data_IF_274618372793
#
_entry.id   IF_274618372793
#
_cell.length_a   1.000
_cell.length_b   1.000
_cell.length_c   1.000
_cell.angle_alpha   90.00
_cell.angle_beta   90.00
_cell.angle_gamma   90.00
#
_symmetry.space_group_name_H-M   'P 1'
#
loop_
_entity.id
_entity.type
_entity.pdbx_description
1 polymer ?
#
# COMPACT_ATOMS: atom_id res chain seq x y z
N UNK A 1 -54.81 -13.65 -40.84
CA UNK A 1 -54.29 -13.27 -40.10
C UNK A 1 -52.55 -14.15 -40.24
N UNK A 2 -51.45 -13.31 -39.58
CA UNK A 2 -50.63 -13.96 -40.28
C UNK A 2 -49.85 -14.46 -39.37
N UNK A 3 -49.22 -15.87 -39.56
CA UNK A 3 -48.01 -16.36 -38.68
C UNK A 3 -46.90 -15.69 -38.87
N UNK A 4 -46.85 -14.66 -39.28
CA UNK A 4 -45.38 -13.46 -38.94
C UNK A 4 -45.55 -12.33 -37.85
N UNK A 5 -46.16 -12.31 -36.83
CA UNK A 5 -46.39 -11.82 -35.45
C UNK A 5 -45.75 -12.87 -34.24
N UNK A 6 -45.70 -14.28 -34.73
CA UNK A 6 -45.56 -15.02 -33.18
C UNK A 6 -43.83 -14.84 -33.58
N UNK A 7 -43.24 -14.80 -34.63
CA UNK A 7 -41.32 -14.99 -34.81
C UNK A 7 -41.09 -13.56 -34.16
N UNK A 8 -41.81 -12.60 -34.17
CA UNK A 8 -41.05 -11.25 -33.47
C UNK A 8 -41.15 -11.11 -31.99
N UNK A 9 -42.06 -12.14 -31.51
CA UNK A 9 -42.02 -11.70 -30.03
C UNK A 9 -40.90 -12.77 -29.47
N UNK A 10 -40.67 -13.88 -30.11
CA UNK A 10 -39.41 -14.77 -29.64
C UNK A 10 -38.00 -14.20 -30.12
N UNK A 11 -37.95 -13.45 -30.93
CA UNK A 11 -36.74 -12.75 -31.09
C UNK A 11 -36.11 -11.79 -29.95
N UNK A 12 -37.27 -11.09 -29.65
CA UNK A 12 -36.68 -10.13 -28.41
C UNK A 12 -36.67 -10.46 -27.06
N UNK A 13 -36.48 -11.65 -26.58
CA UNK A 13 -36.63 -12.30 -25.56
C UNK A 13 -35.31 -12.65 -25.33
N UNK A 14 -34.49 -13.01 -25.99
CA UNK A 14 -32.97 -13.98 -26.42
C UNK A 14 -31.76 -12.64 -25.93
N UNK A 15 -32.34 -11.31 -26.01
CA UNK A 15 -30.98 -10.32 -25.99
C UNK A 15 -30.81 -10.27 -23.79
N UNK A 16 -31.43 -10.19 -23.05
CA UNK A 16 -31.61 -10.25 -21.79
C UNK A 16 -30.70 -11.49 -21.04
N UNK A 17 -28.80 -11.61 -21.66
CA UNK A 17 -28.74 -12.34 -20.56
C UNK A 17 -28.58 -11.71 -19.45
N UNK A 18 -28.47 -13.08 -18.16
CA UNK A 18 -27.97 -12.29 -16.92
C UNK A 18 -27.18 -11.11 -16.85
N UNK A 19 -27.82 -9.79 -16.82
CA UNK A 19 -26.91 -8.88 -16.13
C UNK A 19 -26.02 -9.12 -15.08
N UNK A 20 -25.07 -10.09 -15.08
CA UNK A 20 -24.31 -10.09 -14.12
C UNK A 20 -24.11 -8.67 -13.05
N UNK A 21 -24.07 -8.83 -11.99
CA UNK A 21 -24.32 -8.08 -11.02
C UNK A 21 -22.74 -6.99 -11.01
N UNK A 22 -22.50 -6.23 -11.26
CA UNK A 22 -21.51 -5.25 -11.90
C UNK A 22 -20.71 -5.01 -10.37
N UNK A 23 -19.42 -5.95 -9.81
CA UNK A 23 -18.66 -5.67 -8.65
C UNK A 23 -17.63 -5.01 -9.08
N UNK A 24 -16.57 -5.29 -8.47
CA UNK A 24 -14.87 -4.92 -8.59
C UNK A 24 -14.49 -6.30 -7.88
N UNK A 25 -13.28 -6.13 -8.54
CA UNK A 25 -12.39 -7.66 -8.63
C UNK A 25 -11.21 -6.77 -7.78
N UNK A 26 -10.73 -7.66 -7.03
CA UNK A 26 -9.30 -6.85 -6.32
C UNK A 26 -8.23 -8.08 -6.55
N UNK A 27 -7.41 -7.83 -7.08
CA UNK A 27 -5.75 -8.42 -7.07
C UNK A 27 -4.88 -7.84 -6.72
N UNK A 28 -3.56 -8.97 -6.16
CA UNK A 28 -2.35 -8.80 -6.32
C UNK A 28 -1.43 -8.15 -7.36
N UNK A 29 -1.20 -7.47 -7.60
CA UNK A 29 -0.72 -6.93 -9.13
C UNK A 29 1.02 -6.90 -8.68
N UNK A 30 1.67 -7.80 -9.29
CA UNK A 30 3.41 -7.68 -9.42
C UNK A 30 3.97 -7.60 -10.89
N UNK A 31 4.43 -6.08 -10.77
CA UNK A 31 4.99 -5.05 -11.77
C UNK A 31 6.03 -5.47 -12.15
N UNK A 32 6.53 -6.23 -13.19
CA UNK A 32 7.53 -6.02 -13.71
C UNK A 32 8.02 -4.84 -14.35
N UNK A 33 9.03 -3.98 -13.63
CA UNK A 33 9.62 -2.82 -14.30
C UNK A 33 11.00 -2.80 -14.77
N UNK A 34 11.20 -2.30 -16.08
CA UNK A 34 12.67 -2.26 -16.55
C UNK A 34 13.07 -0.70 -16.85
N UNK A 35 14.18 -0.34 -16.18
CA UNK A 35 14.39 1.29 -16.29
C UNK A 35 15.51 1.66 -17.22
N UNK A 36 15.35 2.96 -17.35
CA UNK A 36 16.58 3.37 -18.54
C UNK A 36 18.02 3.30 -17.87
N UNK A 37 18.29 2.60 -16.98
CA UNK A 37 19.83 2.38 -16.83
C UNK A 37 19.90 1.02 -17.06
N UNK A 38 18.79 0.13 -17.05
CA UNK A 38 19.27 -1.22 -17.51
C UNK A 38 18.98 -2.40 -16.03
N UNK A 39 18.61 -1.16 -15.12
CA UNK A 39 17.87 -2.42 -14.07
C UNK A 39 16.51 -2.44 -14.24
N UNK A 40 16.36 -3.56 -13.73
CA UNK A 40 14.77 -4.22 -13.98
C UNK A 40 14.51 -4.63 -11.86
N UNK A 41 13.21 -4.07 -11.13
CA UNK A 41 12.44 -4.07 -10.17
C UNK A 41 10.74 -4.84 -10.34
N UNK A 42 11.12 -6.27 -9.77
CA UNK A 42 9.13 -6.13 -9.19
C UNK A 42 8.93 -5.16 -8.66
N UNK A 43 7.28 -4.78 -9.43
CA UNK A 43 6.89 -3.41 -7.94
C UNK A 43 5.65 -4.56 -7.62
N UNK A 44 5.51 -4.22 -6.48
CA UNK A 44 3.96 -4.68 -5.64
C UNK A 44 3.25 -3.33 -5.47
N UNK A 45 2.31 -4.02 -6.16
CA UNK A 45 0.90 -3.48 -6.46
C UNK A 45 -0.21 -3.72 -6.16
N UNK A 46 -1.41 -3.44 -6.21
CA UNK A 46 -2.82 -4.31 -6.38
C UNK A 46 -4.09 -3.44 -6.92
N UNK A 47 -4.44 -4.02 -7.95
CA UNK A 47 -5.50 -4.04 -9.29
C UNK A 47 -6.74 -3.82 -8.54
N UNK A 48 -7.59 -3.00 -8.95
CA UNK A 48 -9.17 -2.94 -8.73
C UNK A 48 -9.50 -2.60 -9.64
N UNK A 49 -11.16 -3.79 -10.48
CA UNK A 49 -10.83 -2.95 -11.29
C UNK A 49 -12.96 -3.33 -11.19
N UNK A 50 -13.48 -2.58 -12.05
CA UNK A 50 -15.27 -3.32 -12.61
C UNK A 50 -15.04 -5.00 -12.91
N UNK A 51 -15.93 -5.38 -12.48
CA UNK A 51 -16.05 -6.70 -13.39
C UNK A 51 -16.38 -6.88 -14.72
N UNK A 52 -15.95 -7.55 -15.32
CA UNK A 52 -15.86 -7.81 -16.93
C UNK A 52 -14.57 -8.00 -17.51
N UNK A 53 -14.54 -8.23 -18.74
CA UNK A 53 -13.46 -7.88 -19.67
C UNK A 53 -12.94 -6.70 -19.92
N UNK A 54 -13.20 -5.50 -19.92
CA UNK A 54 -12.93 -4.28 -20.07
C UNK A 54 -13.20 -3.71 -21.26
N UNK A 55 -12.75 -3.13 -22.38
CA UNK A 55 -11.36 -2.65 -21.92
C UNK A 55 -11.60 -1.21 -20.80
N UNK A 56 -10.97 -0.96 -19.91
CA UNK A 56 -11.42 0.02 -18.94
C UNK A 56 -10.38 1.28 -19.14
N UNK A 57 -10.27 2.28 -19.38
CA UNK A 57 -9.58 3.57 -18.71
C UNK A 57 -8.85 2.81 -17.31
N UNK A 58 -7.53 3.39 -17.22
CA UNK A 58 -6.28 3.15 -15.98
C UNK A 58 -6.43 4.25 -14.84
N UNK A 59 -6.38 4.16 -13.96
CA UNK A 59 -6.06 4.72 -12.76
C UNK A 59 -4.78 4.74 -11.96
N UNK A 60 -3.78 5.17 -12.18
CA UNK A 60 -2.71 4.80 -11.37
C UNK A 60 -2.92 5.90 -10.39
N UNK A 61 -2.68 4.96 -8.97
CA UNK A 61 -2.34 5.71 -7.81
C UNK A 61 -1.22 5.64 -7.00
N UNK A 62 -0.27 6.81 -6.66
CA UNK A 62 0.93 6.92 -6.01
C UNK A 62 1.01 7.02 -4.46
N UNK A 63 1.30 6.77 -3.72
CA UNK A 63 1.70 6.54 -2.08
C UNK A 63 2.47 7.83 -2.11
N UNK A 64 2.28 8.43 -0.67
CA UNK A 64 3.30 9.75 -0.11
C UNK A 64 4.88 8.91 0.45
N UNK A 65 5.91 9.59 0.87
CA UNK A 65 6.70 9.02 1.91
C UNK A 65 6.76 9.28 3.45
N UNK A 66 6.65 8.24 4.17
CA UNK A 66 6.67 9.13 5.73
C UNK A 66 7.40 9.44 6.04
N UNK A 67 7.93 10.10 7.11
CA UNK A 67 9.33 10.77 7.49
C UNK A 67 9.96 9.94 8.33
N UNK A 68 9.75 9.16 8.99
CA UNK A 68 10.64 8.06 9.45
C UNK A 68 11.05 7.20 7.91
N UNK A 69 11.96 6.86 7.46
CA UNK A 69 12.96 6.03 6.70
C UNK A 69 12.26 4.45 7.06
N UNK A 70 12.00 4.02 7.91
CA UNK A 70 12.04 2.95 8.35
C UNK A 70 10.41 2.49 8.41
N UNK A 71 9.53 3.35 8.57
CA UNK A 71 8.11 2.75 7.80
C UNK A 71 7.99 2.48 6.39
N UNK A 72 9.07 2.93 5.30
CA UNK A 72 8.62 2.29 4.22
C UNK A 72 8.51 1.11 3.80
N UNK A 73 8.96 0.27 4.50
CA UNK A 73 9.40 -1.17 4.42
C UNK A 73 7.79 -1.55 4.69
N UNK A 74 7.16 -0.88 5.80
CA UNK A 74 5.95 -1.43 6.26
C UNK A 74 4.66 -0.86 5.18
N UNK A 75 4.84 -0.16 4.36
CA UNK A 75 3.90 0.31 3.54
C UNK A 75 3.55 -0.61 2.49
N UNK A 76 1.81 -0.96 2.05
CA UNK A 76 1.34 -1.79 0.93
C UNK A 76 0.13 -1.27 0.32
N UNK A 77 0.09 -1.66 -0.85
CA UNK A 77 -1.07 -1.07 -1.56
C UNK A 77 -2.13 -0.92 -0.86
N UNK A 78 -2.98 -1.86 -0.04
CA UNK A 78 -4.00 -2.23 0.39
C UNK A 78 -4.28 -1.11 1.00
N UNK A 79 -3.62 -0.55 1.97
CA UNK A 79 -3.85 1.05 2.34
C UNK A 79 -4.65 2.22 1.74
N UNK A 80 -4.23 2.03 0.12
CA UNK A 80 -4.91 2.94 -1.12
C UNK A 80 -6.72 2.41 -1.01
N UNK A 81 -6.90 1.51 -0.68
CA UNK A 81 -8.52 0.28 -0.96
C UNK A 81 -9.25 1.21 -1.25
N UNK A 82 -9.54 2.22 -0.09
CA UNK A 82 -10.78 2.82 0.67
C UNK A 82 -10.97 4.02 -0.98
N UNK A 83 -9.78 4.60 -1.41
CA UNK A 83 -9.41 5.69 -2.29
C UNK A 83 -9.69 4.92 -3.74
N UNK A 84 -9.07 3.88 -4.15
CA UNK A 84 -9.07 2.86 -5.12
C UNK A 84 -10.21 2.78 -5.73
N UNK A 85 -11.13 2.59 -4.10
CA UNK A 85 -12.34 1.89 -4.64
C UNK A 85 -13.50 3.22 -5.55
N UNK A 86 -13.07 4.02 -5.00
CA UNK A 86 -13.86 5.38 -5.35
C UNK A 86 -13.81 6.08 -6.78
N UNK A 87 -12.53 5.83 -7.59
CA UNK A 87 -12.35 5.26 -8.59
C UNK A 87 -12.62 4.23 -9.75
N UNK A 88 -12.81 3.16 -9.27
CA UNK A 88 -13.03 2.01 -9.56
C UNK A 88 -14.62 2.06 -9.89
N UNK A 89 -15.49 2.04 -9.00
CA UNK A 89 -16.68 2.10 -8.79
C UNK A 89 -17.49 3.57 -10.26
N UNK A 90 -16.58 4.29 -10.47
CA UNK A 90 -16.30 5.03 -11.14
C UNK A 90 -15.92 4.35 -12.57
N UNK A 91 -15.84 3.34 -12.85
CA UNK A 91 -15.21 2.87 -13.94
C UNK A 91 -13.76 2.48 -14.24
N UNK A 92 -13.32 2.92 -13.72
CA UNK A 92 -11.31 2.69 -13.89
C UNK A 92 -11.03 1.52 -13.46
N UNK A 93 -9.76 0.92 -14.19
CA UNK A 93 -9.14 0.05 -13.27
C UNK A 93 -7.77 1.23 -12.57
N UNK A 94 -7.73 0.28 -11.55
CA UNK A 94 -7.29 1.18 -10.76
C UNK A 94 -6.23 0.28 -10.19
N UNK A 95 -4.77 1.00 -9.92
CA UNK A 95 -3.50 -0.14 -9.81
C UNK A 95 -2.68 1.15 -8.39
N UNK A 96 -2.72 0.66 -7.31
CA UNK A 96 -2.17 1.40 -6.67
C UNK A 96 -0.78 0.88 -6.02
N UNK A 97 0.34 1.24 -6.71
CA UNK A 97 1.40 0.77 -6.74
C UNK A 97 2.28 1.55 -5.97
N UNK A 98 3.16 0.70 -4.85
CA UNK A 98 4.58 0.77 -4.43
C UNK A 98 5.81 1.21 -5.43
N UNK A 99 6.23 2.45 -4.59
CA UNK A 99 7.74 2.69 -6.09
C UNK A 99 8.72 1.89 -5.17
N UNK A 100 9.75 1.98 -5.73
CA UNK A 100 11.27 1.07 -5.49
C UNK A 100 11.76 1.49 -3.88
N UNK A 101 11.75 0.86 -2.80
CA UNK A 101 12.39 0.84 -2.25
C UNK A 101 10.74 1.02 -0.92
N UNK A 102 9.79 0.75 -0.99
CA UNK A 102 8.46 0.86 -0.29
C UNK A 102 7.72 -0.71 -1.03
N UNK A 103 7.41 -1.14 0.81
CA UNK A 103 6.75 -1.62 0.68
C UNK A 103 7.67 -3.54 0.25
N UNK A 104 7.00 -3.78 -0.50
CA UNK A 104 7.46 -5.42 -1.08
C UNK A 104 8.01 -5.21 -2.12
N UNK A 105 8.47 -3.67 -3.05
CA UNK A 105 8.63 -3.58 -4.18
C UNK A 105 10.21 -3.92 -4.04
N UNK A 106 10.67 -5.00 -5.52
CA UNK A 106 12.33 -4.46 -5.65
C UNK A 106 12.83 -4.01 -5.90
N UNK A 107 14.20 -3.47 -5.28
CA UNK A 107 15.55 -2.63 -5.71
C UNK A 107 15.81 -1.37 -5.09
N UNK A 108 16.28 -0.71 -4.72
CA UNK A 108 16.93 0.07 -3.71
C UNK A 108 15.45 1.47 -3.87
N UNK A 109 15.72 2.20 -2.39
CA UNK A 109 14.82 3.64 -2.36
C UNK A 109 15.49 4.54 -3.85
N UNK A 110 15.29 4.90 -4.80
CA UNK A 110 15.71 5.79 -5.81
C UNK A 110 15.28 7.46 -5.69
N UNK A 111 13.86 7.63 -5.04
CA UNK A 111 14.04 9.16 -5.07
C UNK A 111 14.21 9.84 -4.00
N UNK A 112 15.99 9.98 -3.81
CA UNK A 112 15.77 10.34 -2.45
C UNK A 112 16.26 12.70 -3.27
N UNK A 113 16.08 12.80 -2.11
CA UNK A 113 16.45 14.21 -2.69
C UNK A 113 17.59 14.73 -1.81
N UNK A 114 18.14 14.33 -1.41
CA UNK A 114 19.56 14.63 -0.91
C UNK A 114 19.66 15.38 0.25
N UNK A 115 20.63 15.79 0.94
CA UNK A 115 20.37 16.60 2.06
C UNK A 115 19.45 17.87 2.02
N UNK A 116 18.99 18.30 3.51
CA UNK A 116 17.61 19.31 3.67
C UNK A 116 18.51 20.55 3.33
N UNK A 117 19.85 20.54 3.15
CA UNK A 117 20.58 22.49 2.98
C UNK A 117 20.68 22.43 1.53
N UNK A 118 20.61 21.35 0.68
CA UNK A 118 20.74 21.35 -0.83
C UNK A 118 19.78 20.36 -1.41
N UNK A 119 18.27 19.70 -1.53
CA UNK A 119 17.27 19.23 -1.52
C UNK A 119 17.54 19.14 -3.38
N UNK A 120 17.56 18.11 -3.81
CA UNK A 120 16.95 17.96 -5.63
C UNK A 120 15.67 17.32 -5.65
N UNK A 121 14.72 18.43 -5.39
CA UNK A 121 13.01 17.90 -5.58
C UNK A 121 13.41 17.56 -7.22
N UNK A 122 13.40 17.83 -8.37
CA UNK A 122 12.94 17.58 -9.69
C UNK A 122 13.88 16.24 -9.83
N UNK A 123 15.36 15.43 -9.36
CA UNK A 123 15.32 14.94 -9.42
C UNK A 123 14.82 13.53 -8.76
N UNK A 124 14.22 14.09 -7.18
CA UNK A 124 13.58 13.13 -6.94
C UNK A 124 11.76 12.99 -7.39
N UNK A 125 11.62 13.87 -7.87
CA UNK A 125 10.08 14.26 -8.52
C UNK A 125 10.34 13.21 -10.00
N UNK A 126 11.28 13.03 -10.86
CA UNK A 126 11.45 12.44 -11.66
C UNK A 126 12.08 10.95 -11.79
N UNK A 127 12.51 10.18 -10.61
CA UNK A 127 12.98 9.47 -9.99
C UNK A 127 11.51 8.43 -9.78
N UNK A 128 10.75 9.37 -8.93
CA UNK A 128 9.09 8.65 -8.54
C UNK A 128 8.68 8.81 -9.70
N UNK A 129 8.40 9.93 -10.68
CA UNK A 129 7.54 9.33 -11.77
C UNK A 129 8.39 8.23 -12.76
N UNK A 130 9.48 7.80 -12.73
CA UNK A 130 9.69 7.18 -13.44
C UNK A 130 9.30 5.83 -12.89
N UNK A 131 9.40 5.11 -11.76
CA UNK A 131 8.77 4.00 -11.26
C UNK A 131 7.06 3.89 -11.75
N UNK A 132 6.09 5.14 -12.13
CA UNK A 132 5.16 5.18 -12.51
C UNK A 132 5.05 4.86 -13.82
N UNK A 133 5.69 5.44 -14.13
CA UNK A 133 5.52 5.36 -15.63
C UNK A 133 6.17 3.90 -16.28
N UNK A 134 6.90 3.38 -15.39
CA UNK A 134 7.02 1.07 -15.60
C UNK A 134 5.65 0.98 -15.42
N UNK A 135 5.26 1.23 -14.18
CA UNK A 135 3.39 0.77 -13.65
C UNK A 135 2.34 1.18 -15.19
N UNK A 136 2.52 2.09 -15.41
CA UNK A 136 1.78 2.91 -16.35
C UNK A 136 1.76 1.50 -17.95
N UNK A 137 3.05 1.58 -18.32
CA UNK A 137 3.45 0.94 -19.66
C UNK A 137 2.87 -0.78 -19.33
N UNK A 138 3.56 -1.14 -17.94
CA UNK A 138 2.82 -2.75 -17.97
C UNK A 138 1.32 -2.95 -17.81
N UNK A 139 0.66 -1.97 -17.42
CA UNK A 139 -0.46 -1.74 -17.02
C UNK A 139 -1.46 -2.11 -18.25
N UNK A 140 -1.12 -0.70 -19.33
CA UNK A 140 -1.27 -0.61 -20.36
C UNK A 140 -1.32 -1.10 -21.51
N UNK A 141 -0.45 -2.49 -21.24
CA UNK A 141 -0.52 -3.69 -22.57
C UNK A 141 -1.32 -5.03 -21.82
N UNK A 142 -1.95 -5.09 -20.71
CA UNK A 142 -3.22 -5.76 -20.39
C UNK A 142 -4.33 -5.14 -20.75
N UNK A 143 -5.06 -6.92 -21.15
CA UNK A 143 -6.26 -7.26 -22.34
C UNK A 143 -7.21 -6.82 -21.71
N UNK A 144 -7.28 -5.95 -20.66
CA UNK A 144 -8.32 -5.58 -19.54
C UNK A 144 -8.44 -3.97 -19.85
N UNK A 145 -7.09 -3.39 -20.28
CA UNK A 145 -6.92 -2.00 -20.19
C UNK A 145 -6.72 -1.14 -21.67
N UNK A 146 -7.28 0.11 -21.23
CA UNK A 146 -7.62 1.40 -22.29
C UNK A 146 -6.38 1.99 -22.10
N UNK A 147 -5.77 1.60 -22.67
CA UNK A 147 -4.17 2.53 -22.89
C UNK A 147 -4.50 3.80 -23.13
N UNK A 148 -5.83 4.59 -23.90
CA UNK A 148 -5.38 5.89 -24.77
C UNK A 148 -6.28 6.69 -23.21
N UNK A 149 -6.71 6.01 -21.99
CA UNK A 149 -7.36 7.16 -21.12
C UNK A 149 -6.50 6.58 -19.99
N UNK A 150 -5.34 7.13 -19.10
CA UNK A 150 -5.10 7.37 -18.16
C UNK A 150 -4.90 8.71 -17.30
N UNK A 151 -5.38 8.50 -15.80
CA UNK A 151 -5.52 9.26 -14.98
C UNK A 151 -4.04 8.75 -14.47
N UNK A 152 -3.34 10.04 -13.85
CA UNK A 152 -2.05 9.87 -12.58
C UNK A 152 -2.97 10.08 -11.22
N UNK A 153 -3.17 9.36 -10.17
CA UNK A 153 -3.68 10.18 -8.55
C UNK A 153 -2.33 10.11 -7.76
N UNK A 154 -2.21 11.21 -7.22
CA UNK A 154 -0.92 10.73 -5.84
C UNK A 154 -0.96 11.55 -4.87
N UNK A 155 -0.83 11.63 -3.33
CA UNK A 155 -0.68 12.24 -2.31
C UNK A 155 0.78 12.46 -1.90
N UNK A 156 0.71 13.67 -1.74
CA UNK A 156 1.89 13.83 -0.79
C UNK A 156 3.66 13.80 -1.72
N UNK A 157 3.95 13.08 -1.38
CA UNK A 157 5.35 12.85 -2.82
C UNK A 157 4.77 12.21 -3.69
N UNK A 158 3.75 11.18 -3.71
CA UNK A 158 3.11 10.10 -4.83
C UNK A 158 1.87 11.53 -5.30
N UNK A 159 1.66 12.68 -5.03
CA UNK A 159 1.29 13.98 -5.90
C UNK A 159 2.34 14.87 -6.33
N UNK A 160 3.67 15.14 -5.73
CA UNK A 160 4.57 15.55 -6.71
C UNK A 160 5.27 14.64 -7.69
N UNK A 161 4.98 13.12 -7.29
CA UNK A 161 5.54 12.05 -9.11
C UNK A 161 4.70 12.14 -9.90
N UNK A 162 3.08 12.49 -9.30
CA UNK A 162 2.18 12.45 -10.58
C UNK A 162 2.48 13.89 -11.53
N UNK A 163 2.48 14.89 -10.77
CA UNK A 163 3.04 16.41 -11.34
C UNK A 163 4.10 16.26 -12.39
N UNK A 164 5.44 15.29 -11.76
CA UNK A 164 6.32 15.28 -12.70
C UNK A 164 5.82 14.37 -13.78
N UNK A 165 4.91 13.51 -13.72
CA UNK A 165 4.55 12.54 -14.99
C UNK A 165 3.54 13.77 -16.09
N UNK A 166 2.59 15.07 -15.94
CA UNK A 166 2.14 15.63 -16.86
C UNK A 166 3.16 16.78 -17.10
N UNK A 167 4.41 16.86 -16.65
CA UNK A 167 5.88 17.33 -17.01
C UNK A 167 6.42 16.45 -18.40
N UNK A 168 6.66 15.42 -18.49
CA UNK A 168 6.58 14.14 -19.34
C UNK A 168 5.98 12.88 -19.39
N UNK A 169 4.81 13.06 -20.46
CA UNK A 169 3.64 12.72 -20.45
C UNK A 169 3.71 11.29 -20.86
N UNK A 170 3.41 10.03 -19.93
CA UNK A 170 3.66 8.54 -20.67
C UNK A 170 2.42 8.67 -22.33
N UNK A 171 2.77 7.61 -22.86
CA UNK A 171 1.57 7.94 -24.32
C UNK A 171 0.23 7.42 -23.10
N UNK A 172 -0.70 8.71 -23.46
CA UNK A 172 -2.42 7.82 -23.30
C UNK A 172 -2.47 8.36 -21.81
N UNK A 173 -1.78 9.22 -21.00
CA UNK A 173 -1.56 10.21 -20.17
C UNK A 173 -3.14 12.09 -20.55
N UNK A 174 -4.13 11.49 -19.92
CA UNK A 174 -5.09 12.54 -19.80
C UNK A 174 -5.29 13.50 -19.06
N UNK A 175 -5.20 13.46 -17.61
CA UNK A 175 -5.23 14.06 -16.74
C UNK A 175 -4.33 13.52 -15.34
N UNK A 176 -4.07 14.48 -14.43
CA UNK A 176 -3.62 14.33 -13.07
C UNK A 176 -4.11 15.11 -11.95
N UNK A 177 -4.24 14.06 -10.84
CA UNK A 177 -5.05 14.79 -9.34
C UNK A 177 -3.75 14.51 -8.55
N UNK A 178 -3.58 15.90 -8.17
CA UNK A 178 -2.42 16.04 -6.69
C UNK A 178 -2.91 15.96 -5.53
N UNK A 179 -3.03 15.32 -4.72
CA UNK A 179 -3.36 15.30 -3.08
C UNK A 179 -2.30 16.13 -2.27
N UNK A 180 -2.49 17.36 -1.68
CA UNK A 180 -1.41 18.04 -0.64
C UNK A 180 0.29 17.48 -1.48
N UNK A 181 0.13 17.45 -2.67
CA UNK A 181 1.53 17.13 -3.56
C UNK A 181 2.90 18.00 -3.21
N UNK A 182 3.85 17.35 -2.82
CA UNK A 182 4.77 18.04 -2.13
C UNK A 182 6.33 17.23 -1.85
N UNK A 183 7.59 17.41 -1.27
CA UNK A 183 8.34 16.61 -0.36
C UNK A 183 8.89 17.27 0.38
N UNK A 184 9.58 17.33 1.19
CA UNK A 184 10.88 17.28 2.23
C UNK A 184 10.12 17.72 3.67
N UNK A 185 9.35 17.32 3.79
CA UNK A 185 8.53 18.27 5.09
C UNK A 185 9.06 17.09 6.29
N UNK A 186 9.86 18.13 7.18
CA UNK A 186 10.55 17.41 7.90
C UNK A 186 10.15 17.79 9.50
N UNK A 187 9.07 18.72 9.59
CA UNK A 187 8.03 18.90 11.06
C UNK A 187 6.98 19.85 10.28
N UNK A 188 6.23 19.97 11.26
CA UNK A 188 4.85 20.43 11.30
C UNK A 188 5.10 22.05 10.46
N UNK A 189 4.97 22.38 8.99
CA UNK A 189 5.00 23.68 8.83
C UNK A 189 6.65 23.69 8.30
N UNK A 190 7.41 23.26 8.23
CA UNK A 190 8.59 22.78 8.05
C UNK A 190 9.23 22.05 6.65
N UNK A 191 9.62 23.10 5.53
CA UNK A 191 9.57 22.16 4.57
C UNK A 191 11.45 22.61 4.23
N UNK A 192 12.12 21.75 3.67
CA UNK A 192 13.78 22.39 3.58
C UNK A 192 13.93 22.99 2.41
N UNK A 193 14.14 23.74 2.32
CA UNK A 193 14.75 24.70 1.32
C UNK A 193 13.13 25.29 0.54
N UNK A 194 12.16 25.56 0.32
CA UNK A 194 11.00 25.78 0.31
C UNK A 194 11.06 26.12 -1.09
N UNK A 195 11.97 27.36 -1.73
CA UNK A 195 11.94 27.84 -2.56
C UNK A 195 12.69 27.15 -3.71
N UNK A 196 13.33 25.78 -3.25
CA UNK A 196 13.86 24.63 -4.45
C UNK A 196 12.99 24.16 -4.78
N UNK A 197 12.04 23.50 -4.24
CA UNK A 197 10.55 23.13 -4.36
C UNK A 197 9.69 23.95 -4.95
N UNK A 198 9.33 25.09 -5.06
CA UNK A 198 8.92 26.29 -5.34
C UNK A 198 9.37 25.81 -7.06
N UNK A 199 10.65 26.54 -7.21
CA UNK A 199 11.60 26.41 -8.51
C UNK A 199 11.33 24.61 -9.18
N UNK A 200 11.28 23.27 -8.47
CA UNK A 200 10.79 22.44 -8.93
C UNK A 200 9.63 22.27 -9.60
N UNK A 201 8.60 22.46 -9.12
CA UNK A 201 7.36 22.98 -9.35
C UNK A 201 6.73 24.02 -11.01
N UNK A 202 7.76 25.38 -10.78
CA UNK A 202 7.90 26.03 -11.60
C UNK A 202 8.50 25.60 -13.04
N UNK A 203 9.81 24.13 -12.54
CA UNK A 203 10.17 23.92 -13.86
C UNK A 203 9.45 22.60 -14.55
N UNK A 204 8.69 22.07 -13.66
CA UNK A 204 7.75 21.62 -14.18
C UNK A 204 6.58 21.82 -15.44
N UNK A 205 6.03 22.37 -14.74
CA UNK A 205 5.34 23.82 -15.28
C UNK A 205 5.09 24.08 -16.79
N UNK A 206 6.74 23.95 -16.99
CA UNK A 206 7.19 25.08 -18.33
C UNK A 206 7.07 23.31 -19.74
N UNK A 207 6.50 22.67 -19.26
CA UNK A 207 6.54 21.03 -20.03
C UNK A 207 4.84 20.54 -20.07
N UNK A 208 4.49 20.82 -19.23
CA UNK A 208 3.72 20.24 -18.51
C UNK A 208 2.14 21.17 -19.11
N UNK A 209 1.16 20.25 -20.05
CA UNK A 209 0.34 20.74 -21.25
C UNK A 209 -1.25 19.52 -20.41
N UNK A 210 -0.95 18.16 -19.88
CA UNK A 210 -1.63 17.69 -19.31
C UNK A 210 -2.45 18.57 -18.19
N UNK A 211 -4.01 18.29 -18.40
CA UNK A 211 -5.13 18.59 -17.15
C UNK A 211 -4.96 18.43 -15.90
N UNK A 212 -4.02 19.15 -14.80
CA UNK A 212 -4.13 18.85 -13.92
C UNK A 212 -5.23 19.07 -12.30
N UNK A 213 -5.50 18.42 -11.73
CA UNK A 213 -6.43 18.91 -10.11
C UNK A 213 -5.66 18.94 -8.78
N UNK A 214 -5.68 20.30 -8.15
CA UNK A 214 -4.57 20.22 -6.90
C UNK A 214 -5.33 20.38 -6.21
N UNK A 215 -5.18 19.72 -5.09
CA UNK A 215 -6.31 19.40 -3.92
C UNK A 215 -5.38 19.76 -2.45
N UNK A 216 -5.70 20.78 -1.43
CA UNK A 216 -4.91 21.05 -0.59
C UNK A 216 -5.70 21.44 0.59
N UNK A 217 -5.70 20.82 1.83
CA UNK A 217 -6.67 20.79 2.77
C UNK A 217 -6.05 22.52 3.64
N UNK A 218 -6.68 23.53 4.00
CA UNK A 218 -6.13 24.70 4.33
C UNK A 218 -5.40 24.38 6.04
N UNK A 219 -5.68 23.09 6.44
CA UNK A 219 -5.23 22.79 7.68
C UNK A 219 -3.75 21.76 7.94
N UNK A 220 -3.50 21.82 6.40
CA UNK A 220 -1.94 20.95 6.05
C UNK A 220 -0.85 21.49 6.75
N UNK A 221 -0.25 20.36 7.52
CA UNK A 221 0.74 20.70 8.16
C UNK A 221 1.95 20.00 7.82
N UNK A 222 1.99 19.64 6.31
CA UNK A 222 3.66 19.29 5.72
C UNK A 222 3.60 20.20 4.88
N UNK A 223 2.48 20.65 3.79
CA UNK A 223 2.31 21.65 2.83
C UNK A 223 1.06 22.74 3.16
N UNK A 224 1.29 23.38 4.04
CA UNK A 224 0.50 24.57 5.08
C UNK A 224 0.18 25.56 3.33
N UNK A 225 -1.43 26.14 3.38
CA UNK A 225 -1.77 26.47 2.44
C UNK A 225 -1.48 27.62 1.68
N UNK A 226 -0.54 28.60 2.15
CA UNK A 226 0.45 29.40 1.70
C UNK A 226 1.37 28.78 0.80
N UNK A 227 2.26 27.79 1.29
CA UNK A 227 3.12 27.17 0.14
C UNK A 227 2.61 26.54 -0.65
N UNK A 228 1.33 26.08 -0.61
CA UNK A 228 1.08 25.46 -1.59
C UNK A 228 0.40 26.13 -3.04
N UNK A 229 -0.48 27.52 -2.19
CA UNK A 229 -0.12 28.50 -3.61
C UNK A 229 0.57 29.03 -4.07
N UNK A 230 2.07 28.82 -2.85
CA UNK A 230 3.59 29.51 -4.26
C UNK A 230 3.90 27.97 -5.10
N UNK A 231 3.74 27.04 -4.83
CA UNK A 231 3.80 26.02 -6.01
C UNK A 231 3.20 26.18 -6.76
N UNK A 232 1.44 25.90 -6.61
CA UNK A 232 0.62 26.04 -7.59
C UNK A 232 0.81 27.35 -8.67
N UNK A 233 0.88 28.61 -8.05
CA UNK A 233 1.51 29.78 -9.01
C UNK A 233 3.05 29.76 -9.80
N UNK A 234 3.50 29.04 -9.05
CA UNK A 234 5.20 28.99 -10.13
C UNK A 234 5.09 28.09 -10.93
N UNK A 235 4.11 26.96 -10.59
CA UNK A 235 3.97 25.90 -11.78
C UNK A 235 2.72 26.09 -13.09
N UNK A 236 1.81 27.21 -12.72
CA UNK A 236 0.71 27.62 -13.58
C UNK A 236 1.37 28.42 -14.11
N UNK A 237 2.09 29.91 -13.58
CA UNK A 237 2.69 30.94 -14.14
C UNK A 237 4.00 30.71 -15.58
N UNK A 238 4.29 29.43 -15.10
CA UNK A 238 5.22 29.00 -15.94
C UNK A 238 4.63 28.05 -16.96
N UNK A 239 2.85 27.68 -17.48
CA UNK A 239 2.59 27.48 -18.52
C UNK A 239 2.08 26.28 -18.10
N UNK A 240 1.89 25.60 -16.85
CA UNK A 240 1.17 24.08 -16.18
C UNK A 240 -0.10 24.69 -16.22
N UNK A 241 -0.88 23.52 -16.52
CA UNK A 241 -2.54 23.88 -16.31
C UNK A 241 -2.69 22.96 -15.03
N UNK A 242 -3.62 23.85 -13.84
CA UNK A 242 -4.05 23.67 -12.40
C UNK A 242 -4.72 23.81 -12.53
N UNK A 243 -5.74 23.46 -11.94
CA UNK A 243 -6.94 23.58 -11.18
C UNK A 243 -6.31 23.24 -9.52
N UNK A 244 -7.03 24.54 -9.08
CA UNK A 244 -6.00 24.50 -7.33
C UNK A 244 -7.82 24.49 -6.60
N UNK A 245 -8.00 23.48 -5.58
CA UNK A 245 -8.90 23.71 -4.62
C UNK A 245 -8.48 23.82 -3.48
N UNK A 246 -8.40 24.85 -2.27
CA UNK A 246 -8.23 24.53 -0.98
C UNK A 246 -9.36 23.93 -0.60
N UNK A 247 -8.75 22.89 -0.17
CA UNK A 247 -10.46 22.27 0.55
C UNK A 247 -10.22 22.43 2.03
N UNK A 248 -11.72 22.00 2.87
CA UNK A 248 -11.46 22.48 4.06
C UNK A 248 -10.74 21.91 4.92
N UNK A 249 -10.25 22.19 6.70
CA UNK A 249 -9.89 21.52 7.32
C UNK A 249 -10.30 20.33 7.73
N UNK A 250 -9.53 19.20 7.86
CA UNK A 250 -9.67 18.05 8.47
C UNK A 250 -8.53 17.22 9.53
N UNK A 251 -9.55 16.85 10.28
CA UNK A 251 -8.70 16.47 11.85
C UNK A 251 -7.36 17.21 11.98
N UNK A 252 -7.09 17.12 12.95
CA UNK A 252 -5.69 17.43 13.28
C UNK A 252 -4.68 18.34 12.64
N UNK A 253 -4.84 17.43 11.37
CA UNK A 253 -4.06 17.76 10.12
C UNK A 253 -4.32 17.05 9.02
N UNK A 254 -4.01 18.66 8.02
CA UNK A 254 -5.49 18.23 6.61
C UNK A 254 -4.24 16.88 5.69
N UNK A 255 -3.23 16.96 6.50
CA UNK A 255 -2.49 15.88 5.45
C UNK A 255 -2.24 14.89 4.89
N UNK A 256 -3.45 14.41 5.77
CA UNK A 256 -4.44 13.01 5.70
C UNK A 256 -5.56 13.26 4.63
N UNK A 257 -5.89 14.12 3.92
CA UNK A 257 -7.31 14.36 3.48
C UNK A 257 -7.92 13.86 2.17
N UNK A 258 -7.11 13.05 1.82
CA UNK A 258 -7.19 11.87 0.75
C UNK A 258 -7.61 10.62 1.22
N UNK A 259 -7.01 10.25 2.47
CA UNK A 259 -7.55 8.98 3.20
C UNK A 259 -8.59 9.35 3.77
N UNK A 260 -8.83 10.65 4.58
CA UNK A 260 -9.45 10.89 5.99
C UNK A 260 -11.26 11.34 5.37
N UNK A 261 -10.78 12.17 4.21
CA UNK A 261 -12.03 12.90 3.69
C UNK A 261 -12.79 12.61 2.09
N UNK A 262 -12.49 11.42 2.04
CA UNK A 262 -13.79 10.82 0.66
C UNK A 262 -14.52 11.15 0.29
N UNK A 263 -15.49 11.62 1.07
CA UNK A 263 -16.76 11.68 0.93
C UNK A 263 -16.91 13.14 0.48
N UNK A 264 -15.64 13.98 1.10
CA UNK A 264 -15.67 15.39 1.22
C UNK A 264 -15.01 15.73 -0.64
N UNK A 265 -14.25 14.98 -1.23
CA UNK A 265 -13.35 15.16 -2.56
C UNK A 265 -13.65 14.29 -3.66
N UNK A 266 -14.80 13.40 -3.28
CA UNK A 266 -15.44 12.55 -4.37
C UNK A 266 -15.98 13.68 -5.19
N UNK A 267 -16.82 14.77 -4.89
CA UNK A 267 -17.37 15.81 -5.72
C UNK A 267 -16.26 16.38 -6.80
N UNK A 268 -15.10 16.67 -5.79
CA UNK A 268 -14.45 17.63 -6.65
C UNK A 268 -13.68 17.15 -7.80
N UNK A 269 -13.19 15.73 -7.52
CA UNK A 269 -12.72 14.94 -8.58
C UNK A 269 -14.07 14.37 -9.81
N UNK A 270 -15.41 14.25 -9.37
CA UNK A 270 -15.93 14.63 -10.06
C UNK A 270 -16.49 15.47 -11.27
N UNK A 271 -16.75 16.69 -10.65
CA UNK A 271 -16.40 18.25 -11.54
C UNK A 271 -15.33 18.02 -12.24
N UNK A 272 -14.07 16.97 -11.81
CA UNK A 272 -12.64 17.72 -13.02
C UNK A 272 -12.86 16.70 -13.92
N UNK A 273 -13.66 15.76 -13.62
CA UNK A 273 -13.18 14.34 -14.35
C UNK A 273 -14.21 14.46 -15.67
N UNK A 274 -15.12 15.32 -15.06
CA UNK A 274 -16.58 15.65 -16.12
C UNK A 274 -15.92 16.37 -17.50
N UNK A 275 -15.55 17.95 -16.24
CA UNK A 275 -15.20 18.98 -17.38
C UNK A 275 -14.02 18.12 -17.99
N UNK A 276 -13.53 17.59 -18.06
CA UNK A 276 -12.42 17.09 -19.01
C UNK A 276 -12.54 15.75 -19.69
N UNK A 277 -13.78 15.35 -19.68
CA UNK A 277 -14.44 14.24 -20.43
C UNK A 277 -13.44 13.07 -20.12
N UNK A 278 -13.37 12.85 -19.26
CA UNK A 278 -13.06 12.16 -18.37
C UNK A 278 -13.52 10.81 -17.57
N UNK A 279 -15.05 11.28 -17.38
CA UNK A 279 -16.33 10.31 -16.57
C UNK A 279 -16.17 9.03 -17.26
N UNK A 280 -16.13 7.79 -16.91
CA UNK A 280 -16.57 6.71 -18.07
C UNK A 280 -17.60 6.45 -17.76
N UNK A 281 -18.18 6.52 -16.25
CA UNK A 281 -19.76 6.65 -16.67
C UNK A 281 -20.63 7.38 -15.69
N UNK A 282 -21.91 7.60 -15.51
CA UNK A 282 -22.73 8.67 -14.82
C UNK A 282 -23.35 8.71 -13.70
N UNK A 283 -23.02 7.04 -13.09
CA UNK A 283 -23.48 6.80 -12.07
C UNK A 283 -22.32 5.82 -11.70
N UNK A 284 -21.62 5.56 -10.34
CA UNK A 284 -21.26 4.92 -9.51
C UNK A 284 -21.38 3.30 -9.47
N UNK A 285 -20.47 2.77 -9.67
CA UNK A 285 -21.28 1.34 -9.53
C UNK A 285 -21.34 0.79 -7.79
N UNK A 286 -22.48 0.22 -7.35
CA UNK A 286 -23.42 0.44 -6.43
C UNK A 286 -21.79 -0.88 -5.61
N UNK A 287 -21.43 -0.91 -4.46
CA UNK A 287 -20.28 -1.21 -3.76
C UNK A 287 -21.35 -1.70 -2.58
N UNK A 288 -21.74 -3.43 -2.46
CA UNK A 288 -22.12 -3.62 -1.14
C UNK A 288 -21.23 -3.51 -0.28
N UNK A 289 -21.06 -2.99 0.75
CA UNK A 289 -20.11 -2.97 2.14
C UNK A 289 -20.98 -4.28 2.99
N UNK A 290 -20.02 -5.15 3.85
CA UNK A 290 -20.64 -6.29 4.47
C UNK A 290 -21.03 -5.32 5.70
N UNK A 291 -22.24 -6.23 6.02
CA UNK A 291 -23.56 -5.90 7.43
C UNK A 291 -23.31 -6.30 8.56
N UNK A 292 -21.57 -5.60 8.85
CA UNK A 292 -21.11 -6.57 9.88
C UNK A 292 -21.85 -5.81 11.61
N UNK A 293 -22.22 -6.16 12.39
CA UNK A 293 -22.63 -5.57 13.43
C UNK A 293 -21.55 -5.27 14.68
N UNK A 294 -21.63 -3.60 15.26
CA UNK A 294 -20.68 -4.04 16.43
C UNK A 294 -20.41 -4.05 16.82
N UNK A 295 -19.54 -4.87 17.95
CA UNK A 295 -19.14 -5.66 19.02
C UNK A 295 -20.25 -4.65 20.49
N UNK A 296 -20.83 -5.91 21.13
CA UNK A 296 -21.70 -5.38 22.10
C UNK A 296 -21.03 -4.49 22.98
N UNK A 297 -19.93 -4.59 23.55
CA UNK A 297 -19.12 -4.01 24.28
C UNK A 297 -18.74 -2.74 24.27
N UNK A 298 -18.70 -2.08 23.06
CA UNK A 298 -18.84 -0.72 22.40
C UNK A 298 -19.91 0.25 23.21
N UNK A 299 -19.46 1.71 23.47
CA UNK A 299 -20.26 2.44 23.93
C UNK A 299 -20.78 3.02 22.71
N UNK A 300 -22.14 3.75 22.88
CA UNK A 300 -22.54 4.52 21.90
C UNK A 300 -21.60 5.37 20.70
N UNK A 301 -20.75 6.12 21.32
CA UNK A 301 -19.69 7.01 21.03
C UNK A 301 -19.23 6.02 20.13
N UNK A 302 -18.52 5.03 21.12
CA UNK A 302 -17.60 4.08 20.05
C UNK A 302 -18.33 3.29 18.96
N UNK A 303 -19.61 3.09 18.74
CA UNK A 303 -20.33 2.16 17.50
C UNK A 303 -20.64 3.12 16.46
N UNK A 304 -20.41 4.62 16.75
CA UNK A 304 -20.44 5.42 15.53
C UNK A 304 -19.00 5.82 14.44
N UNK A 305 -17.93 4.82 15.60
CA UNK A 305 -16.54 5.22 14.86
C UNK A 305 -16.34 3.39 14.10
N UNK A 306 -17.41 2.44 14.18
CA UNK A 306 -17.52 1.18 13.80
C UNK A 306 -17.79 1.05 12.24
N UNK A 307 -18.08 1.73 11.39
CA UNK A 307 -18.37 1.84 9.77
C UNK A 307 -16.49 1.71 9.12
N UNK A 308 -16.13 2.73 9.85
CA UNK A 308 -14.44 2.88 9.71
C UNK A 308 -13.68 2.09 8.78
N UNK A 309 -14.19 0.74 10.32
CA UNK A 309 -13.17 -0.19 9.91
C UNK A 309 -14.24 -1.12 8.97
N UNK A 310 -15.67 -1.16 8.74
CA UNK A 310 -15.97 -1.54 7.82
C UNK A 310 -15.65 -1.16 6.40
N UNK A 311 -15.75 -0.47 6.32
CA UNK A 311 -14.96 0.59 4.92
C UNK A 311 -13.30 0.32 4.48
N UNK A 312 -12.93 0.07 5.50
CA UNK A 312 -11.46 -0.40 5.86
C UNK A 312 -10.34 -1.55 4.62
N UNK A 313 -9.28 -1.04 4.40
CA UNK A 313 -8.79 -2.37 2.70
C UNK A 313 -8.77 -3.98 3.78
N UNK A 314 -8.72 -4.93 3.48
CA UNK A 314 -8.30 -6.04 3.74
C UNK A 314 -7.03 -6.22 4.55
N UNK A 315 -7.13 -7.24 5.00
CA UNK A 315 -6.07 -7.81 6.32
C UNK A 315 -6.49 -6.44 7.39
N UNK A 316 -7.77 -6.43 7.99
CA UNK A 316 -7.85 -5.35 8.85
C UNK A 316 -8.31 -6.49 9.58
N UNK A 317 -8.40 -6.18 11.19
CA UNK A 317 -8.91 -6.53 12.66
C UNK A 317 -8.98 -5.78 13.66
N UNK A 318 -10.51 -6.16 14.16
CA UNK A 318 -11.12 -4.98 15.20
C UNK A 318 -10.94 -5.88 16.56
N UNK A 319 -9.99 -5.22 17.64
CA UNK A 319 -10.12 -5.19 19.23
C UNK A 319 -11.05 -4.50 19.51
N UNK A 320 -11.71 -5.43 20.81
CA UNK A 320 -12.51 -4.71 21.86
C UNK A 320 -12.21 -4.93 23.36
N UNK A 321 -11.80 -4.71 24.32
CA UNK A 321 -12.39 -4.63 25.70
C UNK A 321 -13.80 -4.79 26.53
N UNK A 322 -14.10 -5.58 27.35
CA UNK A 322 -15.16 -5.74 28.36
C UNK A 322 -15.74 -3.98 28.75
N UNK A 323 -14.50 -3.31 28.90
CA UNK A 323 -15.25 -1.43 29.28
C UNK A 323 -15.42 -0.80 28.01
N UNK A 324 -15.46 -1.78 27.07
CA UNK A 324 -15.89 -0.83 25.71
C UNK A 324 -14.85 0.09 24.85
N UNK A 325 -13.57 -0.08 25.47
CA UNK A 325 -12.11 0.75 24.95
C UNK A 325 -12.19 -0.92 23.59
N UNK A 326 -11.18 0.28 22.03
CA UNK A 326 -11.28 -0.69 21.34
C UNK A 326 -10.30 0.03 20.82
N UNK A 327 -9.42 -0.84 19.64
CA UNK A 327 -8.55 -0.63 18.36
C UNK A 327 -8.55 -1.49 17.38
N UNK A 328 -8.59 -0.97 16.41
CA UNK A 328 -8.26 -1.73 14.82
C UNK A 328 -7.07 -0.81 13.98
N UNK A 329 -6.65 -1.98 13.09
CA UNK A 329 -5.54 -1.85 12.13
C UNK A 329 -6.28 -2.33 10.61
N UNK A 330 -5.92 -2.24 9.88
CA UNK A 330 -6.15 -2.33 8.72
C UNK A 330 -4.66 -2.09 7.50
N UNK A 331 -5.09 -2.95 6.50
CA UNK A 331 -4.01 -2.64 4.86
C UNK A 331 -2.75 -2.93 5.47
N UNK A 332 -3.13 -3.75 6.18
CA UNK A 332 -1.77 -4.55 6.61
C UNK A 332 -0.63 -5.65 5.84
N UNK A 333 0.01 -6.27 6.29
CA UNK A 333 0.94 -6.98 4.93
C UNK A 333 0.39 -8.11 5.27
N UNK A 334 -0.23 -8.95 6.64
CA UNK A 334 -0.74 -9.96 6.86
C UNK A 334 -1.68 -9.47 8.09
N UNK A 335 -3.07 -10.92 8.28
CA UNK A 335 -3.65 -10.49 9.08
C UNK A 335 -2.92 -10.79 10.69
N UNK A 336 -1.75 -11.32 10.71
CA UNK A 336 -1.30 -11.68 12.04
C UNK A 336 -0.65 -9.86 12.56
N UNK A 337 -0.28 -8.73 11.62
CA UNK A 337 0.24 -8.08 11.94
C UNK A 337 -0.91 -6.69 12.43
N UNK A 338 -2.25 -7.64 11.33
CA UNK A 338 -3.98 -6.48 12.10
C UNK A 338 -4.27 -6.50 13.12
N UNK A 339 -4.31 -8.54 13.89
CA UNK A 339 -4.29 -8.31 15.25
C UNK A 339 -3.62 -7.70 16.06
N UNK A 340 -1.78 -7.88 15.92
CA UNK A 340 -1.25 -7.60 16.71
C UNK A 340 -1.64 -5.87 17.18
N UNK A 341 -1.58 -5.36 15.93
CA UNK A 341 -1.37 -3.87 16.17
C UNK A 341 -3.04 -3.25 16.40
N UNK A 342 -4.35 -4.06 16.26
CA UNK A 342 -5.60 -4.13 17.11
C UNK A 342 -5.34 -3.88 18.23
N UNK A 343 -4.88 -5.36 18.67
CA UNK A 343 -4.97 -5.26 20.54
C UNK A 343 -3.84 -4.56 20.98
N UNK A 344 -2.74 -3.90 20.43
CA UNK A 344 -1.71 -3.10 21.11
C UNK A 344 -2.75 -1.75 20.94
N UNK A 345 -3.41 -1.23 20.10
CA UNK A 345 -4.35 -0.28 19.95
C UNK A 345 -5.53 -0.05 21.19
N UNK A 346 -5.66 -1.23 20.62
CA UNK A 346 -7.25 -1.70 22.55
C UNK A 346 -6.21 -1.18 23.85
N UNK A 347 -5.19 -2.00 23.82
CA UNK A 347 -4.53 -2.14 25.56
C UNK A 347 -4.20 -1.15 25.42
N UNK A 348 -3.69 0.04 24.67
CA UNK A 348 -3.46 1.36 25.32
C UNK A 348 -4.69 2.30 25.68
N UNK A 349 -5.88 1.56 25.55
CA UNK A 349 -6.62 2.78 26.48
C UNK A 349 -7.92 2.13 27.15
N UNK A 350 -7.16 0.62 28.00
CA UNK A 350 -7.90 0.38 28.75
C UNK A 350 -6.76 -1.11 29.58
N UNK A 351 -7.11 -1.11 30.80
CA UNK A 351 -6.78 -2.08 32.04
C UNK A 351 -7.10 -3.54 32.00
N UNK A 352 -8.44 -3.60 31.33
CA UNK A 352 -9.36 -5.25 31.56
C UNK A 352 -8.90 -6.04 30.19
N UNK A 353 -7.88 -6.00 29.69
CA UNK A 353 -7.41 -6.81 28.63
C UNK A 353 -8.43 -6.51 27.31
N UNK A 354 -7.66 -6.89 26.02
CA UNK A 354 -8.70 -6.61 24.84
C UNK A 354 -8.78 -8.25 23.98
N UNK A 355 -10.19 -8.73 23.64
CA UNK A 355 -9.99 -9.57 22.45
C UNK A 355 -10.00 -9.32 20.61
N UNK A 356 -9.55 -9.97 20.02
CA UNK A 356 -10.22 -9.87 18.69
C UNK A 356 -11.84 -10.11 18.60
N UNK A 357 -12.47 -9.23 18.23
CA UNK A 357 -13.79 -9.25 17.41
C UNK A 357 -14.02 -9.48 15.93
N UNK A 358 -13.07 -9.16 15.56
CA UNK A 358 -13.43 -9.06 14.42
C UNK A 358 -11.87 -9.38 13.52
N UNK A 359 -11.70 -10.22 12.03
CA UNK A 359 -10.98 -10.50 11.50
C UNK A 359 -11.20 -10.57 9.99
N UNK A 360 -11.16 -9.26 9.34
CA UNK A 360 -11.48 -8.85 7.75
C UNK A 360 -12.74 -8.46 8.10
N UNK A 361 -13.68 -9.44 7.81
CA UNK A 361 -15.28 -9.00 7.48
C UNK A 361 -16.17 -10.38 8.71
N UNK A 362 -14.96 -10.88 9.08
CA UNK A 362 -16.06 -12.19 9.95
C UNK A 362 -15.78 -12.21 11.47
N UNK A 363 -16.59 -11.99 12.63
CA UNK A 363 -16.70 -12.20 13.53
C UNK A 363 -15.44 -13.37 14.16
N UNK A 364 -14.72 -12.77 14.98
CA UNK A 364 -12.96 -13.84 15.85
C UNK A 364 -13.90 -14.74 16.49
N UNK A 365 -13.78 -15.86 15.95
CA UNK A 365 -14.10 -17.01 17.16
C UNK A 365 -15.29 -17.82 16.61
N UNK A 366 -16.13 -17.83 15.26
CA UNK A 366 -16.61 -18.46 14.59
C UNK A 366 -16.15 -20.16 14.17
N UNK A 367 -16.71 -21.41 14.11
CA UNK A 367 -16.56 -22.75 13.74
C UNK A 367 -14.88 -22.72 12.95
N UNK A 368 -14.82 -21.66 12.09
CA UNK A 368 -13.47 -21.73 11.47
C UNK A 368 -12.36 -21.01 12.15
N UNK A 369 -12.64 -20.21 13.47
CA UNK A 369 -11.89 -19.59 14.20
C UNK A 369 -11.44 -20.02 15.47
N UNK A 370 -12.16 -20.69 15.50
CA UNK A 370 -11.75 -22.32 16.38
C UNK A 370 -10.40 -23.00 15.98
N UNK A 371 -10.00 -22.61 15.14
CA UNK A 371 -8.30 -22.74 14.39
C UNK A 371 -7.74 -21.45 16.51
N UNK A 372 -7.67 -22.24 17.21
CA UNK A 372 -6.67 -21.66 18.41
C UNK A 372 -5.55 -21.95 17.21
N UNK A 373 -4.89 -20.66 18.06
CA UNK A 373 -3.50 -20.32 17.81
C UNK A 373 -2.72 -21.52 18.44
N UNK A 374 -2.80 -22.61 17.50
CA UNK A 374 -1.69 -23.97 17.66
C UNK A 374 -0.61 -22.74 16.11
N UNK A 375 0.49 -22.69 16.80
CA UNK A 375 1.44 -22.22 16.00
C UNK A 375 1.55 -23.24 14.50
N UNK A 376 1.61 -22.33 13.33
CA UNK A 376 1.41 -22.96 11.81
C UNK A 376 1.65 -24.06 12.08
N UNK A 377 0.73 -25.26 11.66
CA UNK A 377 0.65 -26.94 11.45
C UNK A 377 1.47 -26.61 9.62
N UNK A 378 2.82 -25.86 9.29
CA UNK A 378 4.13 -26.55 9.26
C UNK A 378 4.17 -27.78 10.11
N UNK A 379 4.16 -29.09 9.49
CA UNK A 379 4.96 -29.54 9.63
C UNK A 379 6.39 -29.26 10.21
N UNK A 380 6.65 -28.18 11.10
CA UNK A 380 7.71 -28.35 11.84
C UNK A 380 7.93 -29.56 12.70
N UNK A 381 8.69 -30.29 11.67
CA UNK A 381 9.58 -31.50 12.34
C UNK A 381 10.18 -30.66 13.32
N UNK A 382 9.60 -30.91 14.96
CA UNK A 382 10.46 -30.48 16.13
C UNK A 382 12.03 -30.68 16.01
N UNK A 383 12.36 -29.62 15.62
CA UNK A 383 14.20 -29.93 15.07
C UNK A 383 14.49 -30.34 16.73
N UNK A 384 14.96 -31.67 16.32
CA UNK A 384 16.14 -32.19 17.18
C UNK A 384 17.27 -31.86 17.31
N UNK A 385 17.70 -31.82 18.64
CA UNK A 385 19.53 -31.06 18.53
C UNK A 385 20.23 -32.13 17.84
N UNK A 386 21.13 -31.29 17.54
CA UNK A 386 22.21 -32.32 16.60
C UNK A 386 22.56 -33.84 17.31
N UNK A 387 22.68 -35.10 16.65
CA UNK A 387 23.34 -36.28 17.92
C UNK A 387 24.63 -35.47 18.72
N UNK A 388 25.28 -35.05 17.66
CA UNK A 388 26.80 -34.81 18.17
C UNK A 388 26.66 -33.75 19.36
N UNK A 389 25.52 -33.09 19.53
CA UNK A 389 25.62 -32.12 20.96
C UNK A 389 26.19 -32.51 22.41
N UNK A 390 26.91 -31.83 23.39
CA UNK A 390 27.24 -32.00 24.57
C UNK A 390 25.61 -31.74 25.14
N UNK A 391 25.24 -32.33 26.83
CA UNK A 391 24.35 -31.59 27.28
C UNK A 391 24.28 -30.19 27.43
N UNK A 392 25.24 -29.77 27.68
CA UNK A 392 25.13 -28.29 27.42
C UNK A 392 25.11 -27.59 26.45
N UNK A 393 25.29 -27.90 25.10
CA UNK A 393 24.82 -27.62 23.84
C UNK A 393 23.62 -28.11 24.03
N UNK A 394 22.82 -28.59 24.53
CA UNK A 394 20.95 -28.81 24.30
C UNK A 394 20.13 -27.69 24.88
N UNK A 395 20.50 -27.52 26.11
CA UNK A 395 20.30 -26.25 26.73
C UNK A 395 20.58 -24.77 25.59
N UNK A 396 21.35 -24.31 24.79
CA UNK A 396 21.43 -23.48 24.07
C UNK A 396 20.62 -23.32 23.02
N UNK A 397 20.94 -25.45 22.58
CA UNK A 397 20.15 -25.24 21.21
C UNK A 397 18.31 -24.58 21.05
N UNK A 398 18.07 -24.91 22.50
CA UNK A 398 16.31 -24.06 22.44
C UNK A 398 16.49 -22.58 22.21
N UNK A 399 17.49 -21.76 22.65
CA UNK A 399 17.95 -20.51 22.27
C UNK A 399 18.00 -20.36 20.74
N UNK A 400 18.68 -21.17 19.90
CA UNK A 400 18.66 -21.18 18.86
C UNK A 400 17.07 -21.34 18.18
N UNK A 401 16.33 -22.48 18.86
CA UNK A 401 14.93 -22.62 17.90
C UNK A 401 14.11 -21.58 18.21
N UNK A 402 14.50 -20.84 20.02
CA UNK A 402 13.24 -19.70 19.75
C UNK A 402 13.49 -18.69 19.14
N UNK A 403 15.11 -18.34 18.46
CA UNK A 403 15.50 -17.03 18.02
C UNK A 403 14.64 -16.68 16.97
N UNK A 404 14.56 -15.42 16.41
CA UNK A 404 13.84 -14.44 15.62
C UNK A 404 15.32 -14.31 13.94
N UNK A 405 14.34 -13.82 12.49
CA UNK A 405 15.01 -13.54 11.96
C UNK A 405 15.74 -14.73 11.28
N UNK A 406 16.55 -14.66 10.22
CA UNK A 406 17.44 -15.21 9.06
C UNK A 406 18.52 -15.97 10.18
N UNK A 407 18.54 -17.35 10.57
CA UNK A 407 19.59 -17.80 11.08
C UNK A 407 20.51 -19.28 10.77
N UNK A 408 21.13 -19.95 11.22
CA UNK A 408 21.89 -20.98 11.14
C UNK A 408 22.50 -21.52 12.41
N UNK A 409 23.06 -23.08 12.08
CA UNK A 409 23.39 -23.46 13.16
C UNK A 409 24.16 -24.91 12.77
N UNK A 410 25.94 -24.63 13.36
CA UNK A 410 26.45 -25.15 13.15
C UNK A 410 27.56 -26.48 13.94
N UNK A 411 28.05 -27.72 13.60
CA UNK A 411 28.68 -28.29 14.64
C UNK A 411 29.72 -28.85 14.01
N UNK A 412 30.41 -29.45 15.22
CA UNK A 412 31.63 -30.47 14.47
C UNK A 412 31.76 -31.89 15.41
N UNK A 413 32.28 -32.81 14.94
CA UNK A 413 32.56 -34.09 15.72
C UNK A 413 32.62 -33.82 17.05
N UNK A 414 32.95 -33.31 17.42
CA UNK A 414 33.66 -33.27 19.04
C UNK A 414 32.73 -32.50 19.61
N UNK A 415 31.79 -31.93 19.04
CA UNK A 415 30.26 -31.81 19.83
C UNK A 415 30.18 -30.13 20.28
N UNK A 416 31.56 -29.57 19.87
CA UNK A 416 31.32 -27.78 19.69
C UNK A 416 30.66 -27.46 18.57
N UNK A 417 30.27 -26.15 19.26
CA UNK A 417 28.75 -25.90 18.53
C UNK A 417 28.83 -24.31 18.16
N UNK A 418 27.96 -23.49 17.06
CA UNK A 418 27.89 -22.15 16.62
C UNK A 418 26.40 -21.99 16.02
N UNK A 419 25.89 -20.62 16.28
CA UNK A 419 24.44 -20.47 15.84
C UNK A 419 24.75 -18.68 16.07
N UNK A 420 23.89 -18.40 15.19
CA UNK A 420 23.21 -16.56 14.96
C UNK A 420 22.08 -16.56 14.45
N UNK A 421 21.52 -15.49 15.08
CA UNK A 421 20.19 -15.41 14.09
C UNK A 421 20.43 -13.41 14.14
N UNK A 422 18.96 -13.25 13.54
CA UNK A 422 19.10 -12.16 12.81
C UNK A 422 19.35 -11.35 11.55
N UNK A 423 20.45 -12.38 10.65
CA UNK A 423 21.19 -12.32 9.97
C UNK A 423 20.01 -11.62 8.34
N UNK A 424 21.20 -10.69 7.55
CA UNK A 424 20.61 -10.12 6.61
C UNK A 424 20.25 -10.80 5.37
N UNK A 425 20.88 -11.99 5.67
CA UNK A 425 20.77 -13.49 4.28
C UNK A 425 21.03 -14.93 5.00
N UNK A 426 20.42 -15.57 4.04
CA UNK A 426 20.55 -17.00 4.50
C UNK A 426 23.06 -17.47 4.52
N UNK A 427 23.49 -16.67 3.90
CA UNK A 427 24.75 -17.02 3.40
C UNK A 427 25.44 -16.29 4.57
N UNK A 428 24.90 -14.92 4.65
CA UNK A 428 25.36 -14.36 6.42
C UNK A 428 25.08 -15.06 7.53
N UNK A 429 23.92 -15.80 7.26
CA UNK A 429 23.81 -16.77 8.75
C UNK A 429 24.58 -18.07 8.69
N UNK A 430 24.82 -18.33 7.88
CA UNK A 430 25.80 -19.57 7.59
C UNK A 430 27.27 -19.59 7.98
N UNK A 431 27.57 -18.53 7.28
CA UNK A 431 28.94 -18.19 7.55
C UNK A 431 29.70 -17.75 9.29
N UNK A 432 28.28 -17.16 9.29
CA UNK A 432 28.45 -16.73 11.25
C UNK A 432 28.28 -17.77 12.30
N UNK A 433 27.59 -19.16 11.67
CA UNK A 433 27.37 -19.76 12.73
C UNK A 433 28.66 -20.34 12.35
N UNK A 434 29.47 -21.17 11.47
CA UNK A 434 30.08 -21.96 11.35
C UNK A 434 31.47 -21.22 12.08
N UNK A 435 32.06 -19.61 12.14
CA UNK A 435 32.51 -18.73 12.65
C UNK A 435 32.79 -18.91 14.24
N UNK A 436 31.89 -19.21 14.40
CA UNK A 436 31.35 -18.73 15.58
C UNK A 436 31.81 -20.82 16.43
N UNK A 437 31.32 -21.67 15.52
CA UNK A 437 31.59 -22.95 15.93
C UNK A 437 32.99 -23.12 15.69
N UNK A 438 34.00 -22.90 14.84
CA UNK A 438 35.69 -22.63 14.64
C UNK A 438 36.03 -22.29 15.74
N UNK A 439 35.88 -21.16 16.86
CA UNK A 439 36.05 -20.75 17.72
C UNK A 439 36.34 -21.77 18.78
N UNK A 440 35.78 -22.86 19.08
CA UNK A 440 35.76 -23.70 20.20
C UNK A 440 35.85 -24.94 19.85
N UNK A 441 36.58 -25.37 18.60
CA UNK A 441 37.21 -26.38 18.19
C UNK A 441 38.36 -26.49 16.77
N UNK A 442 39.01 -27.29 16.97
CA UNK A 442 40.06 -27.65 16.32
C UNK A 442 39.24 -28.43 14.67
N UNK A 443 38.14 -29.25 15.23
CA UNK A 443 37.74 -29.93 14.02
C UNK A 443 36.76 -29.04 13.26
N UNK A 444 36.28 -29.97 11.91
CA UNK A 444 35.60 -29.11 10.36
C UNK A 444 34.04 -28.70 11.37
N UNK A 445 33.71 -27.87 11.32
CA UNK A 445 32.76 -27.44 11.65
C UNK A 445 31.43 -27.20 10.10
N UNK A 446 30.46 -27.97 10.62
CA UNK A 446 29.59 -27.80 9.00
C UNK A 446 28.60 -27.54 10.00
N UNK A 447 27.28 -26.55 9.14
CA UNK A 447 26.01 -26.39 9.60
C UNK A 447 25.27 -27.41 9.21
N UNK A 448 24.44 -27.61 9.83
CA UNK A 448 23.44 -28.70 9.87
C UNK A 448 22.11 -27.56 9.54
N UNK A 449 21.52 -26.95 10.32
CA UNK A 449 20.54 -26.38 10.35
C UNK A 449 20.35 -24.97 9.79
N UNK A 450 19.76 -24.49 8.98
CA UNK A 450 19.34 -23.31 8.34
C UNK A 450 17.80 -22.73 8.48
N UNK A 451 17.20 -21.72 8.86
CA UNK A 451 16.20 -21.40 9.24
C UNK A 451 15.03 -21.96 9.66
N UNK A 452 15.31 -22.79 10.75
CA UNK A 452 14.55 -23.89 11.02
C UNK A 452 14.33 -25.18 9.97
N UNK A 453 15.48 -25.28 9.25
CA UNK A 453 15.13 -26.44 8.39
C UNK A 453 16.61 -27.52 8.53
N UNK A 454 16.30 -28.36 9.13
CA UNK A 454 17.90 -29.31 8.64
C UNK A 454 18.08 -29.58 7.21
N UNK A 455 19.90 -29.58 7.37
CA UNK A 455 20.12 -30.25 6.25
C UNK A 455 20.33 -31.38 6.38
N UNK A 456 19.84 -32.13 5.09
CA UNK A 456 20.41 -33.83 5.10
C UNK A 456 21.49 -34.04 4.62
#
# INVERSE_FOLDING_TARGET
>A
MTLRRLFTLFFLLLCCGPALAEGLTQTALPIPARFPDGTSATLEAMLLRPDGPGPYPIAILSHGTPRDAAERAQMTPLRYLPEAREFARRGWAVVAVMRRGYGGSDGPYSETTGSCNNPDYLRSARQSAEDLRQAIRYVAAQPFADASRILAVGVSAGGLASIALSADPPPGLKAVISFAGGRGSIADNQVCQEDRLIGAFGTMGRTSRVPTLWIYAENDLFFGPDLARRLWGAFTQAGGRAEFIAAPPNGKDGHSFFSAAIPQWTPMVDGFLTKTGLAPRGTPIMVSLPALPPPPELSAANRAKFPAYVEAGGNKAFAVSPDGAFGWKSGLRSLDEAQKGALENCMSHTQKGCRIAYLNDRPAGGAADQAVVEPPRTTRVRLEPPPELSAAGREKFDAYVSAAGRKAFAVSQDGAFGWKSGMPSEDAARRAALDNCAKFTRHTCYVVIVDDRPLR
#
